data_IF_667157968177
#
_entry.id   IF_667157968177
#
_cell.length_a   1.000
_cell.length_b   1.000
_cell.length_c   1.000
_cell.angle_alpha   90.00
_cell.angle_beta   90.00
_cell.angle_gamma   90.00
#
_symmetry.space_group_name_H-M   'P 1'
#
loop_
_entity.id
_entity.type
_entity.pdbx_description
1 polymer ?
#
# COMPACT_ATOMS: atom_id res chain seq x y z
N UNK A 1 -29.42 12.65 5.84
CA UNK A 1 -30.26 13.50 4.72
C UNK A 1 -31.32 13.02 5.00
N UNK A 2 -32.67 14.20 4.98
CA UNK A 2 -33.68 13.96 5.17
C UNK A 2 -35.11 13.65 4.03
N UNK A 3 -36.13 12.88 4.40
CA UNK A 3 -36.28 12.53 3.26
C UNK A 3 -36.87 13.13 1.69
N UNK A 4 -36.76 14.60 2.02
CA UNK A 4 -37.10 15.93 1.34
C UNK A 4 -35.72 15.63 0.47
N UNK A 5 -34.52 15.82 0.70
CA UNK A 5 -33.58 15.87 -0.06
C UNK A 5 -33.26 14.88 -0.98
N UNK A 6 -33.34 13.47 -0.89
CA UNK A 6 -33.37 12.38 -1.56
C UNK A 6 -34.96 12.16 -3.18
N UNK A 7 -35.96 13.72 -2.57
CA UNK A 7 -36.93 13.53 -3.68
C UNK A 7 -36.22 14.58 -4.84
N UNK A 8 -35.48 15.34 -3.89
CA UNK A 8 -35.01 16.64 -5.17
C UNK A 8 -33.65 15.92 -5.88
N UNK A 9 -33.02 14.68 -5.54
CA UNK A 9 -32.19 14.49 -6.53
C UNK A 9 -32.23 13.25 -7.06
N UNK A 10 -33.30 12.28 -7.02
CA UNK A 10 -34.03 11.12 -7.43
C UNK A 10 -35.18 12.13 -9.15
N UNK A 11 -35.84 13.41 -8.95
CA UNK A 11 -36.09 14.17 -9.46
C UNK A 11 -34.97 14.95 -10.52
N UNK A 12 -34.14 14.93 -9.78
CA UNK A 12 -33.29 16.03 -11.13
C UNK A 12 -32.61 14.84 -11.88
N UNK A 13 -32.12 13.75 -11.52
CA UNK A 13 -31.82 12.35 -12.43
C UNK A 13 -32.71 12.01 -13.30
N UNK A 14 -33.89 12.12 -13.24
CA UNK A 14 -34.78 11.20 -14.32
C UNK A 14 -35.22 12.86 -15.11
N UNK A 15 -35.11 13.94 -14.71
CA UNK A 15 -35.10 15.28 -16.13
C UNK A 15 -34.04 15.30 -17.01
N UNK A 16 -32.46 14.70 -16.40
CA UNK A 16 -31.45 14.75 -17.16
C UNK A 16 -31.78 13.69 -18.40
N UNK A 17 -32.28 12.59 -17.85
CA UNK A 17 -32.50 10.94 -18.59
C UNK A 17 -33.92 11.68 -19.94
N UNK A 18 -34.78 12.36 -19.30
CA UNK A 18 -35.67 12.71 -20.41
C UNK A 18 -34.94 13.95 -22.17
N UNK A 19 -33.93 14.74 -20.93
CA UNK A 19 -33.40 16.09 -22.49
C UNK A 19 -32.61 15.10 -23.06
N UNK A 20 -31.49 13.73 -22.96
CA UNK A 20 -31.05 13.48 -23.70
C UNK A 20 -31.55 12.45 -24.78
N UNK A 21 -33.02 11.95 -24.27
CA UNK A 21 -33.87 10.59 -25.18
C UNK A 21 -34.80 11.75 -26.25
N UNK A 22 -35.08 13.21 -26.24
CA UNK A 22 -35.56 14.25 -27.30
C UNK A 22 -34.48 14.57 -28.27
N UNK A 23 -33.13 14.49 -27.93
CA UNK A 23 -32.31 15.23 -29.31
C UNK A 23 -31.98 14.14 -30.27
N UNK A 24 -32.03 12.62 -30.38
CA UNK A 24 -32.24 11.80 -31.14
C UNK A 24 -32.59 11.59 -32.55
N UNK A 25 -33.87 12.22 -32.75
CA UNK A 25 -35.07 12.15 -33.69
C UNK A 25 -35.06 12.77 -34.79
N UNK A 26 -34.20 13.37 -35.68
CA UNK A 26 -34.32 14.80 -36.57
C UNK A 26 -32.64 14.88 -37.37
N UNK A 27 -32.70 14.38 -38.29
CA UNK A 27 -32.32 14.46 -39.61
C UNK A 27 -31.32 13.28 -40.59
N UNK A 28 -32.34 12.42 -41.75
CA UNK A 28 -31.26 12.22 -42.85
C UNK A 28 -30.89 13.36 -43.70
N UNK A 29 -30.12 12.80 -44.46
CA UNK A 29 -29.77 13.45 -45.91
C UNK A 29 -28.64 14.71 -45.76
N UNK A 30 -27.76 14.20 -46.48
CA UNK A 30 -26.96 15.48 -47.53
C UNK A 30 -25.21 14.61 -47.30
N UNK A 31 -24.80 14.60 -48.64
CA UNK A 31 -23.24 14.34 -48.84
C UNK A 31 -22.82 15.64 -49.10
N UNK A 32 -21.03 15.51 -48.82
CA UNK A 32 -20.04 16.16 -49.71
C UNK A 32 -20.24 17.64 -49.12
N UNK A 33 -19.04 17.98 -48.42
CA UNK A 33 -17.72 18.41 -49.36
C UNK A 33 -16.48 19.03 -48.18
N UNK A 34 -15.87 18.23 -48.46
CA UNK A 34 -14.07 19.13 -48.97
C UNK A 34 -13.46 19.68 -47.64
N UNK A 35 -12.38 19.37 -47.66
CA UNK A 35 -11.05 20.20 -47.89
C UNK A 35 -10.65 21.14 -47.44
N UNK A 36 -9.29 21.40 -46.43
CA UNK A 36 -8.36 22.03 -46.45
C UNK A 36 -8.26 23.32 -45.68
N UNK A 37 -7.57 23.17 -44.63
CA UNK A 37 -7.22 24.54 -44.19
C UNK A 37 -5.92 24.25 -43.30
N UNK A 38 -4.53 23.05 -44.11
CA UNK A 38 -3.16 23.32 -43.29
C UNK A 38 -3.09 24.67 -43.33
N UNK A 39 -3.02 25.35 -42.10
CA UNK A 39 -2.11 26.47 -41.94
C UNK A 39 -0.72 26.42 -41.42
N UNK A 40 -0.09 27.24 -42.10
CA UNK A 40 1.51 26.73 -42.37
C UNK A 40 1.82 27.62 -40.83
N UNK A 41 2.36 26.98 -40.03
CA UNK A 41 3.45 27.70 -38.70
C UNK A 41 5.06 27.99 -39.59
N UNK A 42 5.60 28.91 -39.59
CA UNK A 42 7.28 28.72 -39.98
C UNK A 42 8.17 28.70 -38.12
N UNK A 43 8.33 28.33 -38.83
CA UNK A 43 9.79 27.70 -37.47
C UNK A 43 10.05 28.85 -36.77
N UNK A 44 10.15 29.27 -36.00
CA UNK A 44 10.83 30.57 -35.05
C UNK A 44 12.29 30.63 -34.62
N UNK A 45 13.34 30.54 -35.47
CA UNK A 45 14.75 30.65 -34.82
C UNK A 45 14.92 31.40 -33.63
N UNK A 46 15.52 30.86 -32.48
CA UNK A 46 15.72 32.00 -31.34
C UNK A 46 16.97 31.40 -31.41
N UNK A 47 18.19 32.29 -32.16
CA UNK A 47 19.87 32.32 -31.88
C UNK A 47 19.98 32.45 -30.28
N UNK A 48 20.71 31.81 -29.58
CA UNK A 48 21.64 31.85 -28.46
C UNK A 48 22.72 33.44 -28.77
N UNK A 49 22.90 34.42 -27.58
CA UNK A 49 23.65 34.90 -27.37
C UNK A 49 24.75 34.04 -26.74
N UNK A 50 26.21 34.42 -27.57
CA UNK A 50 27.37 34.05 -26.92
C UNK A 50 27.83 34.18 -25.90
N UNK A 51 28.93 33.15 -25.84
CA UNK A 51 29.50 33.06 -24.55
C UNK A 51 30.56 33.91 -25.00
N UNK A 52 30.94 34.81 -23.86
CA UNK A 52 32.43 35.26 -23.37
C UNK A 52 33.32 34.97 -22.59
N UNK A 53 34.18 34.51 -22.80
CA UNK A 53 35.21 33.94 -22.26
C UNK A 53 35.90 35.56 -21.31
N UNK A 54 36.32 35.40 -19.61
CA UNK A 54 37.74 36.33 -19.85
C UNK A 54 38.21 35.35 -18.18
N UNK A 55 39.39 35.25 -18.37
CA UNK A 55 40.16 34.61 -17.60
C UNK A 55 40.66 35.27 -16.69
N UNK A 56 41.42 34.91 -15.73
CA UNK A 56 42.61 35.04 -14.43
C UNK A 56 42.23 36.14 -13.58
N UNK A 57 42.70 35.09 -12.39
CA UNK A 57 43.59 35.73 -11.29
C UNK A 57 43.88 35.60 -9.99
N UNK A 58 43.71 34.97 -9.04
CA UNK A 58 44.61 34.95 -8.20
C UNK A 58 45.27 36.42 -7.19
N UNK A 59 44.76 36.39 -5.64
CA UNK A 59 45.81 36.19 -4.57
C UNK A 59 45.25 36.24 -3.43
N UNK A 60 45.53 35.77 -2.36
CA UNK A 60 46.04 35.82 -1.46
C UNK A 60 45.46 36.68 0.14
N UNK A 61 45.32 36.26 0.93
CA UNK A 61 45.73 36.59 2.01
C UNK A 61 45.36 37.20 3.17
N UNK A 62 45.23 36.80 4.36
CA UNK A 62 45.77 36.66 5.36
C UNK A 62 45.02 37.43 6.84
N UNK A 63 44.87 36.64 7.84
CA UNK A 63 44.91 37.02 9.25
C UNK A 63 44.20 37.88 9.76
N UNK A 64 43.14 38.27 10.91
CA UNK A 64 43.72 38.01 12.08
C UNK A 64 42.13 37.72 13.46
N UNK A 65 42.44 37.22 14.47
CA UNK A 65 42.69 37.12 15.99
C UNK A 65 41.80 37.70 16.83
N UNK A 66 41.24 37.64 17.01
CA UNK A 66 41.09 37.82 18.43
C UNK A 66 39.66 37.49 19.04
N UNK A 67 39.33 36.90 20.18
CA UNK A 67 39.06 36.79 22.04
C UNK A 67 38.72 37.84 22.46
N UNK A 68 37.68 37.30 23.60
CA UNK A 68 37.52 37.98 24.25
C UNK A 68 35.89 37.16 25.13
N UNK A 69 35.92 36.28 26.00
CA UNK A 69 35.80 36.36 27.37
C UNK A 69 34.56 37.23 28.24
N UNK A 70 33.82 36.53 29.08
CA UNK A 70 33.24 36.74 30.31
C UNK A 70 32.44 37.46 30.34
N UNK A 71 31.42 36.21 31.14
CA UNK A 71 30.92 36.87 32.52
C UNK A 71 29.39 36.30 32.61
N UNK A 72 29.30 35.29 33.67
CA UNK A 72 28.50 34.51 34.84
C UNK A 72 27.46 35.42 35.00
N UNK A 73 26.24 35.10 35.42
CA UNK A 73 25.97 34.96 37.10
C UNK A 73 24.47 34.63 36.82
N UNK A 74 24.32 33.16 37.58
CA UNK A 74 23.25 33.36 38.83
C UNK A 74 22.24 33.60 39.03
N UNK A 75 21.30 32.25 39.36
CA UNK A 75 19.61 33.35 40.02
C UNK A 75 19.01 32.00 40.63
N UNK A 76 19.22 31.22 41.80
CA UNK A 76 18.01 30.28 41.94
C UNK A 76 16.18 31.36 42.56
N UNK A 77 15.81 30.54 42.99
CA UNK A 77 14.63 30.86 43.09
C UNK A 77 13.49 29.98 43.40
N UNK A 78 13.71 29.26 44.48
CA UNK A 78 12.37 28.74 44.56
C UNK A 78 11.06 28.95 44.80
N UNK A 79 9.92 27.87 44.69
CA UNK A 79 8.57 27.63 45.66
C UNK A 79 7.59 27.07 45.25
N UNK A 80 7.57 25.75 45.91
CA UNK A 80 6.60 25.13 46.07
C UNK A 80 4.76 25.18 46.03
N UNK A 81 4.06 24.60 46.03
CA UNK A 81 2.47 24.98 45.75
C UNK A 81 1.73 23.41 45.40
N UNK A 82 1.13 22.56 46.02
CA UNK A 82 0.52 21.10 46.27
C UNK A 82 -1.06 21.78 46.48
N UNK A 83 -1.52 21.15 45.99
CA UNK A 83 -2.58 20.79 46.38
C UNK A 83 -3.92 20.00 45.32
N UNK A 84 -3.94 18.21 45.77
CA UNK A 84 -4.75 17.63 45.34
C UNK A 84 -6.25 17.81 46.66
N UNK A 85 -7.77 17.37 45.90
CA UNK A 85 -8.04 16.71 46.35
C UNK A 85 -9.04 15.77 45.26
N UNK A 86 -9.05 14.95 45.26
CA UNK A 86 -9.93 13.76 45.87
C UNK A 86 -11.53 13.10 45.45
N UNK A 87 -11.54 11.92 44.93
CA UNK A 87 -12.31 11.05 45.04
C UNK A 87 -14.38 11.45 44.85
N UNK A 88 -14.47 10.66 43.60
CA UNK A 88 -15.79 9.04 43.83
C UNK A 88 -16.91 9.60 44.07
N UNK A 89 -18.28 8.84 43.93
CA UNK A 89 -17.92 7.53 43.38
C UNK A 89 -19.37 7.56 42.40
N UNK A 90 -19.13 5.94 41.91
CA UNK A 90 -20.40 5.17 41.18
C UNK A 90 -21.84 5.28 41.87
N UNK A 91 -23.05 4.85 41.42
CA UNK A 91 -23.72 3.94 41.58
C UNK A 91 -24.13 3.01 40.34
N UNK A 92 -24.67 1.84 40.50
CA UNK A 92 -24.72 0.44 40.13
C UNK A 92 -26.26 0.66 40.55
N UNK A 93 -27.16 0.24 39.65
CA UNK A 93 -28.32 -1.07 39.59
C UNK A 93 -28.48 -1.84 38.86
N UNK A 94 -28.34 -3.05 39.68
CA UNK A 94 -29.29 -4.40 39.83
C UNK A 94 -30.15 -4.88 38.87
N UNK A 95 -30.07 -5.76 38.55
CA UNK A 95 -31.16 -7.35 38.11
C UNK A 95 -32.31 -7.26 38.56
N UNK A 96 -33.04 -7.84 37.31
CA UNK A 96 -34.19 -8.83 37.29
C UNK A 96 -34.54 -9.80 36.54
N UNK A 97 -34.10 -10.70 36.12
CA UNK A 97 -35.25 -12.38 36.70
C UNK A 97 -36.30 -12.16 36.13
N UNK A 98 -36.42 -13.36 34.65
CA UNK A 98 -37.82 -14.03 34.79
C UNK A 98 -37.29 -15.05 33.51
N UNK A 99 -37.78 -16.12 34.46
CA UNK A 99 -37.80 -17.50 33.67
C UNK A 99 -38.74 -18.07 32.63
N UNK A 100 -38.72 -19.52 31.89
CA UNK A 100 -39.59 -19.96 31.52
C UNK A 100 -39.58 -20.21 29.54
N UNK A 101 -39.73 -21.11 29.04
CA UNK A 101 -40.12 -22.50 29.24
C UNK A 101 -40.69 -23.83 28.58
N UNK A 102 -39.90 -24.90 28.46
CA UNK A 102 -40.26 -25.75 27.77
C UNK A 102 -41.60 -26.15 26.73
N UNK A 103 -40.57 -26.84 25.37
CA UNK A 103 -41.76 -28.05 25.27
C UNK A 103 -41.66 -28.75 24.08
N UNK A 104 -40.98 -29.73 23.42
CA UNK A 104 -41.84 -30.62 22.80
C UNK A 104 -41.18 -31.07 21.50
N UNK A 105 -40.80 -32.74 21.63
CA UNK A 105 -40.67 -33.77 21.37
C UNK A 105 -41.85 -33.77 19.96
N UNK A 106 -40.98 -34.69 19.12
CA UNK A 106 -41.63 -35.97 18.39
C UNK A 106 -41.82 -35.90 16.92
N UNK A 107 -40.96 -36.86 16.51
CA UNK A 107 -41.58 -37.22 14.54
C UNK A 107 -41.12 -37.98 14.19
N UNK A 108 -40.58 -39.49 14.27
CA UNK A 108 -40.21 -40.26 13.46
C UNK A 108 -41.16 -40.44 12.06
N UNK A 109 -40.14 -41.04 11.24
CA UNK A 109 -41.02 -41.45 9.79
C UNK A 109 -40.02 -41.98 9.00
N UNK A 110 -39.26 -42.98 8.45
CA UNK A 110 -38.99 -43.79 7.70
C UNK A 110 -39.83 -44.21 6.72
N UNK A 111 -39.32 -43.98 5.23
CA UNK A 111 -39.35 -45.49 4.77
C UNK A 111 -38.44 -45.05 3.46
N UNK A 112 -37.96 -46.55 2.68
CA UNK A 112 -37.16 -47.19 1.65
C UNK A 112 -37.90 -46.38 0.24
N UNK A 113 -36.71 -46.51 -0.62
CA UNK A 113 -37.09 -46.20 -2.07
C UNK A 113 -36.06 -46.43 -2.65
N UNK A 114 -35.05 -47.33 -3.55
CA UNK A 114 -34.50 -47.72 -4.70
C UNK A 114 -33.93 -46.56 -5.34
N UNK A 115 -32.56 -47.17 -5.95
CA UNK A 115 -31.82 -47.00 -7.15
C UNK A 115 -32.30 -46.00 -8.14
N UNK A 116 -31.27 -44.95 -8.06
CA UNK A 116 -31.28 -44.74 -9.65
C UNK A 116 -29.65 -43.81 -9.96
N UNK A 117 -28.24 -45.16 -10.76
CA UNK A 117 -27.07 -44.74 -10.78
C UNK A 117 -27.21 -43.39 -11.96
N UNK A 118 -26.69 -42.35 -11.62
CA UNK A 118 -26.81 -40.88 -12.43
C UNK A 118 -25.40 -39.97 -12.09
N UNK A 119 -24.63 -40.70 -12.82
CA UNK A 119 -23.80 -39.32 -13.26
C UNK A 119 -23.21 -39.03 -12.33
N UNK A 120 -21.58 -39.11 -12.41
CA UNK A 120 -20.42 -38.17 -11.23
C UNK A 120 -20.36 -37.03 -11.82
N UNK A 121 -21.44 -35.80 -11.73
CA UNK A 121 -21.15 -34.76 -11.54
C UNK A 121 -19.81 -34.12 -10.20
N UNK A 122 -18.68 -33.80 -10.64
CA UNK A 122 -17.86 -33.44 -9.91
C UNK A 122 -18.24 -32.09 -9.19
N UNK A 123 -19.38 -32.15 -8.46
CA UNK A 123 -19.71 -30.91 -7.44
C UNK A 123 -18.46 -30.10 -7.12
N UNK A 124 -18.50 -29.06 -7.43
CA UNK A 124 -17.52 -27.65 -7.40
C UNK A 124 -17.67 -27.54 -5.88
N UNK A 125 -16.57 -28.22 -5.29
CA UNK A 125 -16.62 -28.56 -3.74
C UNK A 125 -16.51 -26.62 -3.30
N UNK A 126 -17.55 -26.13 -2.46
CA UNK A 126 -17.69 -24.89 -1.97
C UNK A 126 -16.40 -24.62 -1.46
N UNK A 127 -16.05 -23.49 -1.91
CA UNK A 127 -14.74 -22.70 -1.19
C UNK A 127 -14.59 -23.07 0.03
N UNK A 128 -13.64 -23.69 0.75
CA UNK A 128 -13.64 -23.72 2.25
C UNK A 128 -12.99 -22.65 3.11
N UNK A 129 -13.75 -21.63 4.13
CA UNK A 129 -13.57 -20.98 5.00
C UNK A 129 -12.08 -20.96 4.79
N UNK A 130 -11.47 -19.68 4.23
CA UNK A 130 -9.46 -19.28 5.01
C UNK A 130 -9.83 -19.32 6.81
N UNK A 131 -8.47 -20.26 7.14
CA UNK A 131 -8.05 -19.63 8.76
C UNK A 131 -7.78 -18.86 9.17
N UNK A 132 -7.06 -18.11 7.75
CA UNK A 132 -6.23 -16.73 7.78
C UNK A 132 -7.37 -15.23 7.52
N UNK A 133 -7.35 -14.54 8.33
CA UNK A 133 -8.50 -13.53 8.40
C UNK A 133 -7.48 -12.01 8.77
N UNK A 134 -6.21 -11.98 9.14
CA UNK A 134 -5.80 -11.13 9.40
C UNK A 134 -4.43 -11.02 8.79
N UNK A 135 -3.80 -10.43 7.96
CA UNK A 135 -2.96 -9.83 6.96
C UNK A 135 -2.31 -8.96 7.24
N UNK A 136 -0.98 -8.79 7.84
CA UNK A 136 -0.10 -7.24 7.67
C UNK A 136 1.21 -7.62 6.78
N UNK A 137 1.03 -6.58 5.79
CA UNK A 137 2.01 -6.85 5.12
C UNK A 137 3.02 -5.57 5.58
N UNK A 138 4.43 -5.24 5.59
CA UNK A 138 5.48 -4.64 6.07
C UNK A 138 5.82 -4.87 4.72
N UNK A 139 6.46 -3.59 3.90
CA UNK A 139 7.22 -3.06 2.82
C UNK A 139 8.49 -2.71 2.94
N UNK A 140 9.41 -2.68 2.81
CA UNK A 140 10.75 -1.99 2.76
C UNK A 140 11.51 -1.85 1.47
N UNK A 141 12.38 -1.58 1.20
CA UNK A 141 13.34 -1.39 0.26
C UNK A 141 14.34 -2.20 0.38
N UNK A 142 14.63 -2.97 -1.11
CA UNK A 142 15.43 -3.87 -1.23
C UNK A 142 16.95 -3.57 -1.41
N UNK A 143 17.42 -4.83 -0.64
CA UNK A 143 19.01 -4.44 -0.69
C UNK A 143 19.56 -5.81 -1.35
N UNK A 144 18.86 -6.49 -1.76
CA UNK A 144 19.49 -7.96 -2.64
C UNK A 144 19.57 -9.02 -1.32
N UNK A 145 19.13 -10.03 -1.80
CA UNK A 145 19.37 -11.07 -0.92
C UNK A 145 19.94 -11.51 0.28
N UNK A 146 21.61 -11.25 -0.56
CA UNK A 146 22.75 -11.69 0.18
C UNK A 146 22.82 -10.58 1.18
N UNK A 147 22.76 -9.35 1.15
CA UNK A 147 23.14 -8.13 2.08
C UNK A 147 21.43 -8.75 3.60
N UNK A 148 20.76 -9.13 2.86
CA UNK A 148 19.20 -9.00 4.07
C UNK A 148 19.36 -10.30 4.51
N UNK A 149 19.54 -11.52 4.36
CA UNK A 149 19.56 -12.65 4.72
C UNK A 149 21.02 -13.65 4.90
N UNK A 150 22.18 -12.72 3.94
CA UNK A 150 23.04 -13.39 4.75
C UNK A 150 23.89 -13.31 5.64
N UNK A 151 25.37 -13.97 5.95
CA UNK A 151 26.23 -13.82 6.78
C UNK A 151 26.64 -12.43 6.93
N UNK A 152 26.73 -11.85 8.10
CA UNK A 152 27.01 -10.62 8.44
C UNK A 152 25.78 -9.76 7.85
N UNK A 153 25.15 -9.87 7.48
CA UNK A 153 23.76 -8.95 7.28
C UNK A 153 23.40 -7.96 9.00
N UNK A 154 23.20 -6.43 8.82
CA UNK A 154 22.91 -5.78 9.79
C UNK A 154 21.47 -6.20 10.16
N UNK A 155 21.02 -6.88 9.63
CA UNK A 155 19.50 -6.82 9.64
C UNK A 155 19.09 -8.26 10.77
N UNK A 156 19.92 -7.86 12.10
CA UNK A 156 19.93 -8.34 13.11
C UNK A 156 18.64 -9.24 13.87
N UNK A 157 18.14 -8.28 13.93
CA UNK A 157 16.26 -9.02 14.74
C UNK A 157 15.53 -9.77 13.33
N UNK A 158 15.45 -9.36 12.11
CA UNK A 158 15.29 -10.14 10.86
C UNK A 158 15.60 -11.59 11.04
N UNK A 159 16.93 -11.36 11.16
CA UNK A 159 17.93 -13.07 10.64
C UNK A 159 17.74 -13.55 12.21
N UNK A 160 18.32 -13.19 13.19
CA UNK A 160 18.20 -13.80 14.73
C UNK A 160 16.93 -14.08 15.52
N UNK A 161 15.96 -13.34 14.92
CA UNK A 161 14.79 -13.34 15.94
C UNK A 161 13.32 -13.60 15.06
N UNK A 162 13.39 -13.24 14.07
CA UNK A 162 12.09 -13.20 13.59
C UNK A 162 11.90 -14.54 12.10
N UNK A 163 13.55 -14.36 11.62
CA UNK A 163 13.42 -16.05 10.66
C UNK A 163 13.26 -17.37 11.06
N UNK A 164 13.60 -17.39 12.43
CA UNK A 164 13.73 -18.75 13.01
C UNK A 164 12.33 -18.68 13.38
N UNK A 165 11.10 -18.07 13.05
CA UNK A 165 9.96 -17.84 13.30
C UNK A 165 9.14 -18.25 12.82
N UNK A 166 9.47 -18.05 11.19
CA UNK A 166 8.85 -18.02 9.90
C UNK A 166 9.14 -19.04 8.62
N UNK A 167 8.58 -18.75 7.78
CA UNK A 167 9.45 -19.57 6.42
C UNK A 167 9.54 -18.55 5.48
N UNK A 168 11.14 -18.30 4.87
CA UNK A 168 11.85 -17.84 4.27
C UNK A 168 11.77 -17.84 2.88
N UNK A 169 10.65 -17.03 1.71
CA UNK A 169 10.88 -17.02 0.46
C UNK A 169 12.38 -16.78 0.29
N UNK A 170 12.69 -17.86 -0.47
CA UNK A 170 14.58 -17.20 -0.46
C UNK A 170 14.40 -17.25 -1.84
N UNK A 171 13.68 -17.35 -3.09
CA UNK A 171 13.49 -16.96 -4.16
C UNK A 171 12.43 -15.95 -4.79
N UNK A 172 11.93 -14.80 -3.85
CA UNK A 172 11.19 -13.54 -3.97
C UNK A 172 12.28 -13.00 -4.37
N UNK A 173 11.89 -12.17 -5.92
CA UNK A 173 12.38 -10.82 -6.87
C UNK A 173 11.87 -10.14 -6.59
N UNK A 174 12.30 -8.95 -6.70
CA UNK A 174 11.33 -7.50 -7.19
C UNK A 174 11.06 -7.25 -9.04
N UNK A 175 10.33 -6.94 -9.27
CA UNK A 175 10.15 -6.81 -10.80
C UNK A 175 11.78 -5.91 -11.69
N UNK A 176 12.07 -5.19 -11.17
CA UNK A 176 13.30 -4.34 -10.95
C UNK A 176 13.74 -3.22 -10.09
N UNK A 177 14.75 -2.35 -10.59
CA UNK A 177 15.46 -1.81 -9.57
C UNK A 177 14.36 -0.37 -8.70
N UNK A 178 13.22 0.12 -9.36
CA UNK A 178 12.22 0.72 -9.04
C UNK A 178 11.81 0.30 -7.92
N UNK A 179 11.08 0.63 -6.83
CA UNK A 179 10.24 0.81 -6.06
C UNK A 179 8.51 0.39 -5.99
N UNK A 180 8.54 0.88 -6.74
CA UNK A 180 7.08 1.78 -7.13
C UNK A 180 5.93 0.37 -7.75
N UNK A 181 6.83 0.07 -8.69
CA UNK A 181 6.27 -1.00 -9.75
C UNK A 181 6.48 -2.37 -8.92
N UNK A 182 7.18 -2.53 -8.02
CA UNK A 182 6.58 -3.90 -7.07
C UNK A 182 5.59 -3.58 -6.09
N UNK A 183 5.53 -2.68 -5.42
CA UNK A 183 4.09 -2.13 -4.69
C UNK A 183 2.94 -1.82 -5.47
N UNK A 184 2.61 -1.33 -6.62
CA UNK A 184 1.64 -1.26 -7.97
C UNK A 184 1.33 -2.71 -8.00
N UNK A 185 2.18 -3.31 -8.19
CA UNK A 185 2.45 -4.99 -8.86
C UNK A 185 1.23 -5.91 -7.54
N UNK A 186 1.35 -5.39 -6.28
CA UNK A 186 0.95 -5.90 -5.09
C UNK A 186 -0.95 -5.72 -4.84
N UNK A 187 -0.72 -4.24 -5.18
CA UNK A 187 -1.97 -3.46 -4.93
C UNK A 187 -3.08 -4.03 -6.17
N UNK A 188 -2.77 -3.91 -7.38
CA UNK A 188 -3.44 -3.86 -8.51
C UNK A 188 -3.06 -4.88 -9.45
N UNK A 189 -2.31 -5.49 -9.13
CA UNK A 189 -1.67 -6.76 -10.59
C UNK A 189 -1.06 -5.54 -11.87
N UNK A 190 -0.58 -4.73 -11.31
CA UNK A 190 -0.14 -3.52 -12.91
C UNK A 190 1.39 -4.07 -13.32
N UNK A 191 1.49 -3.72 -14.80
CA UNK A 191 2.90 -4.48 -15.09
C UNK A 191 3.68 -2.89 -14.94
N UNK A 192 4.96 -2.79 -14.86
CA UNK A 192 5.95 -1.16 -14.94
C UNK A 192 5.91 -0.86 -16.25
N UNK A 193 5.70 0.73 -16.39
CA UNK A 193 5.54 1.01 -17.45
C UNK A 193 6.82 2.39 -17.27
N UNK A 194 6.80 3.01 -18.47
CA UNK A 194 8.29 3.84 -17.91
C UNK A 194 8.24 5.19 -16.89
N UNK A 195 7.37 5.38 -16.67
CA UNK A 195 6.72 6.13 -15.55
C UNK A 195 7.52 5.86 -14.41
N UNK A 196 6.11 4.64 -13.96
CA UNK A 196 6.38 3.83 -12.57
C UNK A 196 7.63 3.20 -12.45
N UNK A 197 9.05 2.91 -13.38
CA UNK A 197 10.19 2.25 -13.56
C UNK A 197 11.04 3.62 -13.04
N UNK A 198 10.68 4.90 -12.76
CA UNK A 198 11.44 5.88 -12.70
C UNK A 198 10.67 6.55 -11.62
N UNK A 199 10.09 5.43 -10.53
CA UNK A 199 9.45 6.11 -9.31
C UNK A 199 8.74 6.95 -9.32
N UNK A 200 8.06 7.53 -10.72
CA UNK A 200 7.03 8.60 -11.06
C UNK A 200 7.61 9.77 -10.40
N UNK A 201 8.89 10.52 -10.76
CA UNK A 201 8.87 11.36 -10.39
C UNK A 201 7.89 12.66 -11.23
N UNK A 202 7.04 12.48 -12.07
CA UNK A 202 5.34 13.24 -11.99
C UNK A 202 4.56 12.71 -11.92
N UNK A 203 3.86 12.97 -10.75
CA UNK A 203 2.58 11.89 -10.23
C UNK A 203 1.41 12.51 -11.67
N UNK A 204 1.49 11.61 -12.58
CA UNK A 204 0.64 11.99 -14.15
C UNK A 204 -0.07 10.59 -14.18
N UNK A 205 -1.51 11.05 -14.11
CA UNK A 205 -2.39 10.32 -15.14
C UNK A 205 -2.26 9.45 -16.16
N UNK A 206 -2.80 8.03 -15.57
CA UNK A 206 -2.89 7.36 -17.28
C UNK A 206 -4.25 7.90 -17.60
N UNK A 207 -4.13 8.21 -19.13
CA UNK A 207 -5.43 8.51 -19.82
C UNK A 207 -6.54 7.92 -19.41
N UNK A 208 -7.19 8.12 -19.51
CA UNK A 208 -8.70 7.84 -19.13
C UNK A 208 -9.13 6.63 -19.85
N UNK A 209 -8.38 6.90 -21.49
CA UNK A 209 -8.84 6.16 -22.36
C UNK A 209 -8.47 4.58 -22.89
N UNK A 210 -7.63 4.72 -21.93
CA UNK A 210 -6.97 4.01 -21.58
C UNK A 210 -7.48 2.55 -20.81
N UNK A 211 -8.04 1.76 -22.26
CA UNK A 211 -8.46 0.38 -21.45
C UNK A 211 -7.75 -0.86 -21.58
N UNK A 212 -8.24 -1.48 -20.17
CA UNK A 212 -7.87 -2.35 -19.64
C UNK A 212 -7.74 -3.86 -20.39
N UNK A 213 -6.35 -4.43 -20.51
CA UNK A 213 -6.87 -5.91 -21.45
C UNK A 213 -7.54 -6.90 -20.87
N UNK A 214 -7.88 -8.36 -21.50
CA UNK A 214 -8.69 -8.94 -20.89
C UNK A 214 -8.32 -9.40 -19.28
N UNK A 215 -7.05 -9.51 -19.03
CA UNK A 215 -6.48 -9.91 -18.14
C UNK A 215 -6.30 -8.59 -17.33
N UNK A 216 -6.82 -7.35 -17.44
CA UNK A 216 -7.25 -6.39 -15.95
C UNK A 216 -5.66 -5.20 -16.50
N UNK A 217 -4.64 -5.63 -17.52
CA UNK A 217 -3.35 -4.69 -17.20
C UNK A 217 -3.50 -3.41 -18.04
N UNK A 218 -3.41 -2.63 -18.18
CA UNK A 218 -3.29 -1.49 -18.67
C UNK A 218 -1.87 -1.12 -19.14
N UNK A 219 -1.51 -1.36 -20.61
CA UNK A 219 -0.53 -0.38 -21.59
C UNK A 219 -0.37 0.69 -21.91
N UNK A 220 -0.07 1.83 -21.17
CA UNK A 220 -0.30 2.88 -21.25
C UNK A 220 0.85 3.50 -20.22
N UNK A 221 1.23 4.69 -20.30
CA UNK A 221 2.40 5.34 -19.63
C UNK A 221 1.98 6.20 -18.55
N UNK A 222 2.53 6.18 -17.63
CA UNK A 222 1.47 7.37 -16.41
C UNK A 222 1.67 6.51 -15.03
N UNK A 223 1.20 7.20 -13.97
CA UNK A 223 1.16 6.61 -12.56
C UNK A 223 -0.07 6.54 -11.92
N UNK A 224 -1.55 6.82 -12.26
CA UNK A 224 -2.49 6.89 -11.60
C UNK A 224 -3.02 6.21 -12.48
N UNK A 225 -3.69 5.14 -12.29
CA UNK A 225 -4.60 4.41 -12.47
C UNK A 225 -5.77 4.58 -12.93
N UNK A 226 -6.51 4.78 -14.31
CA UNK A 226 -7.93 4.85 -14.25
C UNK A 226 -8.64 4.17 -13.51
N UNK A 227 -10.63 4.90 -12.78
CA UNK A 227 -11.32 3.80 -12.02
C UNK A 227 -11.54 2.90 -12.41
N UNK A 228 -11.40 2.27 -13.59
CA UNK A 228 -11.51 1.26 -14.01
C UNK A 228 -10.86 0.06 -13.92
N UNK A 229 -9.30 0.05 -13.02
CA UNK A 229 -8.78 -0.74 -12.97
C UNK A 229 -9.03 -0.68 -11.35
N UNK A 230 -9.21 -2.28 -11.42
CA UNK A 230 -9.64 -2.34 -9.71
C UNK A 230 -8.52 -3.13 -8.64
N UNK A 231 -8.32 -2.82 -7.39
CA UNK A 231 -7.47 -3.23 -6.64
C UNK A 231 -7.80 -4.12 -5.89
N UNK A 232 -6.95 -4.89 -4.89
CA UNK A 232 -7.28 -6.03 -4.18
C UNK A 232 -7.93 -5.27 -2.44
N UNK A 233 -7.38 -3.64 -2.72
CA UNK A 233 -8.78 -2.70 -1.53
C UNK A 233 -9.78 -2.78 -2.01
N UNK A 234 -10.39 -2.89 -3.27
CA UNK A 234 -11.92 -2.63 -3.73
C UNK A 234 -12.18 -3.57 -3.67
N UNK A 235 -11.14 -5.30 -4.07
CA UNK A 235 -12.00 -6.76 -3.41
C UNK A 235 -12.48 -6.57 -2.23
N UNK A 236 -11.41 -6.59 -1.35
CA UNK A 236 -11.66 -6.09 0.46
C UNK A 236 -13.01 -5.91 0.62
N UNK A 237 -12.93 -4.99 0.19
CA UNK A 237 -14.60 -3.41 0.41
C UNK A 237 -15.18 -4.16 -0.38
N UNK A 238 -15.88 -4.74 -1.41
CA UNK A 238 -16.50 -5.40 -2.41
C UNK A 238 -17.33 -6.64 -1.37
N UNK A 239 -16.07 -7.49 -0.94
CA UNK A 239 -15.99 -8.77 -0.07
C UNK A 239 -16.40 -8.17 1.47
N UNK A 240 -16.71 -7.34 1.79
CA UNK A 240 -17.29 -6.52 3.27
C UNK A 240 -15.81 -6.90 4.15
N UNK A 241 -14.78 -7.03 3.66
CA UNK A 241 -13.62 -6.91 4.34
C UNK A 241 -13.07 -6.05 4.78
N UNK A 242 -11.95 -5.77 5.77
CA UNK A 242 -11.27 -4.23 5.84
C UNK A 242 -9.87 -4.14 5.47
N UNK A 243 -9.71 -3.07 4.99
CA UNK A 243 -8.51 -2.68 4.69
C UNK A 243 -7.75 -1.19 5.40
N UNK A 244 -6.12 -1.07 5.78
CA UNK A 244 -5.82 -0.07 6.08
C UNK A 244 -4.42 -0.28 5.56
N UNK A 245 -4.08 1.28 5.26
CA UNK A 245 -2.43 1.80 4.76
C UNK A 245 -2.39 2.37 6.34
N UNK A 246 -0.83 2.15 6.76
CA UNK A 246 -0.71 2.42 7.74
C UNK A 246 1.08 3.30 7.45
N UNK A 247 1.20 4.37 6.88
CA UNK A 247 2.51 5.08 6.02
C UNK A 247 2.99 6.25 6.96
N UNK A 248 4.16 5.88 7.61
CA UNK A 248 4.68 6.78 8.34
C UNK A 248 5.33 8.00 7.49
N UNK A 249 4.94 8.90 8.21
CA UNK A 249 5.26 10.30 8.44
C UNK A 249 4.05 10.96 7.32
N UNK A 250 2.85 10.02 6.99
CA UNK A 250 1.96 10.37 5.95
C UNK A 250 1.23 12.06 6.40
N UNK A 251 1.53 12.22 7.37
CA UNK A 251 0.96 13.57 8.38
C UNK A 251 1.81 14.37 8.60
N UNK A 252 3.27 14.03 8.07
CA UNK A 252 4.01 14.84 8.14
C UNK A 252 4.03 16.25 7.08
N UNK A 253 3.56 16.51 6.23
CA UNK A 253 3.18 17.04 4.80
C UNK A 253 3.49 18.63 5.34
N UNK A 254 4.02 19.49 3.84
CA UNK A 254 4.15 20.56 5.12
C UNK A 254 2.70 21.11 4.90
N UNK A 255 3.27 22.30 5.68
CA UNK A 255 2.00 23.37 5.99
C UNK A 255 1.36 23.96 5.20
N UNK A 256 -0.10 23.16 5.14
CA UNK A 256 -1.08 23.93 3.92
C UNK A 256 -1.27 25.52 4.14
N UNK A 257 -1.63 26.05 3.35
CA UNK A 257 -2.17 27.92 3.46
C UNK A 257 -2.65 28.23 4.62
N UNK A 258 -2.93 29.31 4.85
CA UNK A 258 -3.50 29.66 6.09
C UNK A 258 -5.04 29.19 5.95
N UNK A 259 -6.00 28.46 6.72
CA UNK A 259 -7.13 28.04 6.85
C UNK A 259 -7.50 26.75 6.13
N UNK A 260 -6.76 26.06 5.94
CA UNK A 260 -6.26 24.84 5.18
C UNK A 260 -6.22 23.93 6.29
N UNK A 261 -6.71 22.86 6.57
CA UNK A 261 -6.51 21.55 7.55
C UNK A 261 -5.15 20.43 6.91
N UNK A 262 -4.74 20.52 7.30
CA UNK A 262 -3.55 19.52 7.15
C UNK A 262 -3.55 18.70 6.59
N UNK A 263 -3.51 17.57 5.32
CA UNK A 263 -3.77 16.37 5.32
C UNK A 263 -3.18 15.47 5.78
N UNK A 264 -3.84 14.26 6.67
CA UNK A 264 -3.40 13.63 7.40
C UNK A 264 -3.74 12.05 6.73
N UNK A 265 -4.38 12.29 5.97
CA UNK A 265 -4.75 10.43 5.04
C UNK A 265 -4.63 11.01 3.34
N UNK A 266 -4.43 9.99 2.70
CA UNK A 266 -4.45 9.46 1.57
C UNK A 266 -3.43 10.84 0.78
N UNK A 267 -1.73 11.36 1.61
CA UNK A 267 -1.39 12.23 0.83
C UNK A 267 -0.61 11.66 -0.42
N UNK A 268 -1.06 12.99 -1.44
CA UNK A 268 -0.30 12.31 -2.83
C UNK A 268 -0.52 13.89 -3.59
N UNK A 269 0.80 14.26 -4.59
CA UNK A 269 0.96 15.63 -5.68
C UNK A 269 -0.25 15.56 -6.04
N UNK A 270 -0.86 16.52 -6.29
CA UNK A 270 -1.53 17.14 -7.00
C UNK A 270 -1.71 16.04 -8.63
N UNK A 271 -2.15 16.02 -9.32
CA UNK A 271 -2.32 15.38 -10.93
C UNK A 271 -1.50 16.28 -11.83
N UNK A 272 -0.59 15.87 -12.38
CA UNK A 272 0.73 15.95 -13.41
C UNK A 272 1.21 17.05 -12.96
N UNK A 273 1.90 17.02 -11.26
CA UNK A 273 2.66 17.68 -10.33
C UNK A 273 3.86 16.91 -10.57
N UNK A 274 5.09 17.47 -10.42
CA UNK A 274 6.46 16.71 -9.75
C UNK A 274 6.10 16.29 -8.28
N UNK A 275 6.59 14.78 -8.27
CA UNK A 275 6.47 14.51 -6.73
C UNK A 275 7.61 14.87 -5.84
N UNK A 276 7.12 15.96 -4.72
CA UNK A 276 8.00 16.36 -3.74
C UNK A 276 8.73 15.59 -2.65
N UNK A 277 8.09 14.45 -2.91
CA UNK A 277 8.22 13.02 -1.97
C UNK A 277 9.21 12.05 -2.17
N UNK A 278 9.95 12.26 -3.35
CA UNK A 278 10.91 11.57 -3.90
C UNK A 278 12.79 11.51 -3.04
N UNK A 279 12.75 12.57 -2.35
CA UNK A 279 13.63 12.73 -0.96
C UNK A 279 12.89 13.05 0.22
N UNK A 280 13.61 12.07 1.42
CA UNK A 280 13.07 12.77 2.83
C UNK A 280 13.66 14.69 2.61
N UNK A 281 12.65 14.98 3.96
CA UNK A 281 13.10 16.33 4.12
C UNK A 281 12.90 16.09 5.69
N UNK A 282 13.98 17.14 6.28
CA UNK A 282 13.96 17.09 7.75
C UNK A 282 12.46 17.40 8.36
N UNK A 283 12.15 16.19 9.31
CA UNK A 283 10.91 16.02 9.81
C UNK A 283 9.90 15.31 9.27
N UNK A 284 10.07 14.74 7.71
CA UNK A 284 9.03 14.63 6.89
C UNK A 284 9.84 13.35 5.65
N UNK A 285 10.11 12.29 5.87
CA UNK A 285 10.26 10.87 5.25
C UNK A 285 9.15 10.51 4.25
N UNK A 286 8.60 10.68 4.77
CA UNK A 286 7.02 10.10 3.73
C UNK A 286 7.63 9.95 2.06
N UNK A 287 7.11 8.85 1.22
CA UNK A 287 7.42 8.54 -0.01
C UNK A 287 6.29 8.57 -0.91
N UNK A 288 5.70 9.00 -1.60
CA UNK A 288 4.49 8.68 -2.10
C UNK A 288 4.37 7.48 -2.63
N UNK A 289 5.41 7.20 -3.35
CA UNK A 289 6.15 5.87 -4.43
C UNK A 289 5.85 4.78 -3.04
N UNK A 290 6.01 5.00 -1.85
CA UNK A 290 5.76 3.93 -0.44
C UNK A 290 4.20 3.69 -0.21
N UNK A 291 3.20 4.71 -1.00
CA UNK A 291 1.77 4.21 -0.41
C UNK A 291 1.04 4.32 -2.04
N UNK A 292 1.18 2.55 -2.48
CA UNK A 292 0.70 2.44 -3.81
C UNK A 292 -1.12 2.89 -3.96
N UNK A 293 -1.73 2.86 -2.39
CA UNK A 293 -2.86 3.01 -3.13
C UNK A 293 -3.39 4.08 -3.16
N UNK A 294 -2.87 5.67 -3.25
CA UNK A 294 -2.74 6.71 -3.86
C UNK A 294 -2.56 7.24 -5.52
N UNK A 295 -2.54 5.45 -5.63
CA UNK A 295 -2.27 5.07 -7.78
C UNK A 295 -3.38 5.25 -8.46
N UNK A 296 -4.68 4.90 -7.70
CA UNK A 296 -5.65 4.03 -8.29
C UNK A 296 -6.70 5.47 -8.28
N UNK A 297 -7.47 5.73 -9.39
CA UNK A 297 -8.96 6.69 -9.34
C UNK A 297 -9.63 5.27 -8.93
N UNK A 298 -9.56 4.67 -8.98
CA UNK A 298 -10.86 3.75 -8.02
C UNK A 298 -11.26 3.95 -6.23
N UNK A 299 -10.20 3.86 -5.74
CA UNK A 299 -9.88 4.08 -4.33
C UNK A 299 -9.69 5.61 -4.16
N UNK A 300 -9.36 7.05 -4.99
CA UNK A 300 -9.62 8.16 -4.82
C UNK A 300 -10.81 9.27 -5.02
N UNK A 301 -11.50 8.47 -5.93
CA UNK A 301 -12.99 8.78 -6.58
C UNK A 301 -13.35 9.28 -5.25
N UNK A 302 -13.62 7.71 -4.98
CA UNK A 302 -14.78 7.40 -4.03
C UNK A 302 -14.57 7.67 -2.54
N UNK A 303 -13.45 8.28 -2.08
CA UNK A 303 -12.47 8.13 -0.98
C UNK A 303 -12.49 7.19 0.16
N UNK A 304 -12.30 5.85 -0.99
CA UNK A 304 -11.87 5.13 0.02
C UNK A 304 -10.22 5.28 0.87
N UNK A 305 -9.58 5.77 -0.29
CA UNK A 305 -8.46 6.32 -0.17
C UNK A 305 -8.33 7.42 1.52
N UNK A 306 -8.95 8.45 1.72
CA UNK A 306 -9.34 9.01 2.74
C UNK A 306 -9.69 8.49 4.15
N UNK A 307 -10.72 7.37 3.62
CA UNK A 307 -10.89 6.76 4.89
C UNK A 307 -9.83 5.75 5.16
N UNK A 308 -8.82 4.82 4.22
CA UNK A 308 -8.58 3.67 4.99
C UNK A 308 -6.89 4.04 4.84
N UNK A 309 -6.66 5.35 4.18
CA UNK A 309 -5.15 5.09 4.06
C UNK A 309 -4.78 6.48 5.01
N UNK A 310 -4.14 5.82 6.23
CA UNK A 310 -3.68 6.76 6.92
C UNK A 310 -2.15 6.36 7.66
N UNK A 311 -1.78 7.58 8.69
CA UNK A 311 -0.48 8.14 9.54
C UNK A 311 -0.19 6.35 9.97
N UNK A 312 1.33 5.56 10.03
CA UNK A 312 1.50 4.85 11.22
C UNK A 312 1.19 4.84 12.61
N UNK A 313 0.75 6.12 12.88
CA UNK A 313 0.75 6.34 14.35
C UNK A 313 -0.63 5.24 14.77
N UNK A 314 -1.61 5.39 14.07
CA UNK A 314 -3.09 5.06 14.38
C UNK A 314 -2.78 3.03 14.30
N UNK A 315 -1.50 2.52 13.84
CA UNK A 315 -1.64 0.97 14.08
C UNK A 315 -1.92 0.34 15.10
N UNK A 316 -1.02 1.28 16.30
CA UNK A 316 -0.71 0.73 17.72
C UNK A 316 -2.29 0.68 18.64
N UNK A 317 -3.05 2.00 17.84
CA UNK A 317 -4.48 1.76 18.28
C UNK A 317 -5.44 0.90 17.46
N UNK A 318 -5.04 0.47 16.38
CA UNK A 318 -6.13 -0.32 15.89
C UNK A 318 -5.33 -1.81 16.14
N UNK A 319 -4.10 -2.36 16.78
CA UNK A 319 -4.10 -3.53 16.99
C UNK A 319 -4.49 -3.99 18.67
N UNK A 320 -5.88 -3.02 19.24
CA UNK A 320 -5.60 -3.55 20.51
C UNK A 320 -7.01 -4.19 20.40
N UNK A 321 -7.82 -4.70 19.12
CA UNK A 321 -9.03 -5.50 19.61
C UNK A 321 -8.77 -6.08 18.14
N UNK A 322 -9.40 -7.40 17.95
CA UNK A 322 -9.50 -8.05 16.75
C UNK A 322 -10.97 -7.41 16.19
N UNK A 323 -11.34 -6.40 16.24
CA UNK A 323 -12.61 -5.94 15.61
C UNK A 323 -11.74 -4.88 14.76
N UNK A 324 -10.67 -3.79 15.94
CA UNK A 324 -10.40 -2.55 15.24
C UNK A 324 -9.47 -2.52 14.68
N UNK A 325 -8.51 -4.33 14.13
CA UNK A 325 -7.43 -4.68 13.63
C UNK A 325 -8.38 -5.09 11.86
N UNK A 326 -7.82 -4.19 11.13
CA UNK A 326 -8.13 -4.48 9.46
C UNK A 326 -7.79 -5.64 9.35
N UNK A 327 -8.81 -6.38 8.01
CA UNK A 327 -8.18 -7.61 7.69
C UNK A 327 -7.18 -8.04 6.58
N UNK A 328 -6.48 -6.82 6.19
CA UNK A 328 -5.41 -6.01 5.49
C UNK A 328 -4.90 -5.00 5.58
N UNK A 329 -3.84 -5.46 6.67
CA UNK A 329 -2.42 -3.88 6.67
C UNK A 329 -2.22 -3.69 6.15
N UNK A 330 -1.53 -2.66 5.24
CA UNK A 330 -0.01 -2.51 4.61
C UNK A 330 0.83 -1.57 5.30
N UNK A 331 1.67 -1.98 5.82
CA UNK A 331 2.66 -1.04 6.40
C UNK A 331 4.01 -0.53 5.97
N UNK A 332 3.97 0.97 5.50
CA UNK A 332 5.09 1.51 4.59
C UNK A 332 5.63 2.47 5.39
N UNK A 333 7.43 1.69 6.17
CA UNK A 333 7.89 2.96 6.91
C UNK A 333 8.45 4.46 5.91
N UNK A 334 9.20 5.43 6.74
CA UNK A 334 9.29 6.57 5.68
C UNK A 334 10.78 5.89 4.94
N UNK A 335 11.84 7.04 4.02
CA UNK A 335 13.01 6.46 3.08
C UNK A 335 14.27 6.56 4.31
N UNK A 336 13.84 6.50 5.59
CA UNK A 336 14.67 6.31 6.72
C UNK A 336 14.80 4.98 7.15
N UNK A 337 13.68 4.56 7.90
CA UNK A 337 13.29 3.48 8.20
C UNK A 337 12.73 1.99 7.35
N UNK A 338 12.88 2.56 6.39
CA UNK A 338 12.23 1.51 5.29
C UNK A 338 13.92 1.07 4.24
N UNK A 339 15.35 1.37 5.33
CA UNK A 339 16.50 0.79 4.68
C UNK A 339 16.54 2.11 2.86
N UNK A 340 15.92 2.96 2.39
CA UNK A 340 16.15 3.56 1.00
C UNK A 340 17.34 4.55 1.67
N UNK A 341 17.35 5.21 2.43
CA UNK A 341 18.51 6.22 2.95
C UNK A 341 19.76 5.87 3.83
N UNK A 342 20.45 5.72 3.50
CA UNK A 342 22.19 5.82 4.09
C UNK A 342 22.86 6.91 4.04
N UNK A 343 22.80 8.17 4.60
CA UNK A 343 22.40 8.30 6.14
C UNK A 343 21.27 9.02 6.01
N UNK A 344 20.43 8.68 6.69
CA UNK A 344 19.20 9.19 7.03
C UNK A 344 18.82 10.72 7.24
N UNK A 345 18.43 11.66 6.37
CA UNK A 345 18.55 13.15 6.16
C UNK A 345 18.60 14.11 7.81
N UNK A 346 18.12 12.50 9.08
CA UNK A 346 18.17 13.01 10.64
C UNK A 346 19.37 12.39 10.67
N UNK A 347 20.26 12.71 10.20
CA UNK A 347 21.61 12.30 10.79
C UNK A 347 21.79 10.64 11.53
N UNK A 348 20.85 9.44 11.19
CA UNK A 348 20.74 8.39 11.56
C UNK A 348 21.44 7.78 10.53
N UNK A 349 22.42 6.35 11.08
CA UNK A 349 22.68 5.82 9.54
C UNK A 349 21.93 5.47 8.43
N UNK A 350 20.89 5.04 8.72
CA UNK A 350 20.12 4.54 7.89
C UNK A 350 20.32 3.02 7.45
N UNK A 351 19.84 3.01 6.34
CA UNK A 351 19.96 1.46 5.31
C UNK A 351 19.13 0.56 6.00
N UNK A 352 19.84 -0.80 5.74
CA UNK A 352 19.16 -2.80 6.21
C UNK A 352 19.38 -2.03 7.82
N UNK A 353 20.04 -1.56 8.67
CA UNK A 353 19.86 -1.51 9.78
C UNK A 353 18.80 -0.47 10.63
N UNK A 354 18.60 0.42 9.54
CA UNK A 354 17.01 1.31 10.58
C UNK A 354 16.11 0.52 10.09
N UNK A 355 16.02 -0.21 8.74
CA UNK A 355 15.09 -1.10 8.45
C UNK A 355 14.66 -2.03 9.62
N UNK A 356 15.77 -3.01 9.88
CA UNK A 356 16.08 -3.46 11.02
C UNK A 356 15.00 -3.51 12.39
N UNK A 357 15.86 -1.86 12.87
CA UNK A 357 15.30 -1.69 13.96
C UNK A 357 13.55 -1.28 13.80
N UNK A 358 12.85 -0.95 12.64
CA UNK A 358 11.55 -0.43 12.48
C UNK A 358 10.87 -1.62 12.24
N UNK A 359 11.84 -2.82 12.29
CA UNK A 359 11.03 -4.27 12.18
C UNK A 359 10.96 -4.47 13.87
N UNK A 360 12.22 -4.61 14.58
CA UNK A 360 12.26 -4.81 15.77
C UNK A 360 11.11 -3.45 16.92
N UNK A 361 10.61 -2.78 16.25
CA UNK A 361 9.84 -1.69 16.92
C UNK A 361 8.20 -2.13 16.82
N UNK A 362 8.26 -2.52 15.78
CA UNK A 362 6.92 -2.92 15.66
C UNK A 362 6.13 -4.28 15.10
N UNK A 363 6.92 -5.54 14.97
CA UNK A 363 6.61 -6.36 15.10
C UNK A 363 6.41 -7.16 15.99
N UNK A 364 6.85 -6.74 16.90
CA UNK A 364 6.70 -7.45 18.57
C UNK A 364 5.01 -7.09 18.66
N UNK A 365 4.66 -6.00 18.51
CA UNK A 365 3.24 -5.29 18.79
C UNK A 365 2.42 -5.73 17.52
N UNK A 366 2.71 -6.22 16.71
CA UNK A 366 1.65 -7.21 15.84
C UNK A 366 1.51 -8.31 15.93
N UNK A 367 2.47 -8.75 16.47
CA UNK A 367 2.51 -10.47 16.70
C UNK A 367 1.86 -10.57 18.55
N UNK A 368 1.92 -9.94 18.75
CA UNK A 368 1.43 -9.82 20.51
C UNK A 368 -0.36 -9.51 20.59
N UNK A 369 -0.48 -8.62 19.41
CA UNK A 369 -2.19 -8.19 18.82
C UNK A 369 -3.04 -9.38 19.21
N UNK A 370 -4.42 -8.93 19.42
CA UNK A 370 -5.34 -10.27 19.55
C UNK A 370 -5.48 -10.61 18.44
N UNK A 371 -5.97 -10.02 16.77
CA UNK A 371 -6.31 -10.70 15.81
C UNK A 371 -4.86 -11.43 15.48
N UNK A 372 -3.38 -11.15 15.29
CA UNK A 372 -2.10 -12.12 15.01
C UNK A 372 -2.57 -13.08 15.84
N UNK A 373 -3.15 -12.90 17.06
CA UNK A 373 -2.54 -14.32 17.91
C UNK A 373 -4.06 -15.09 17.54
N UNK A 374 -5.15 -14.46 16.83
CA UNK A 374 -5.90 -15.15 16.68
C UNK A 374 -5.86 -16.11 15.37
N UNK A 375 -5.75 -15.32 14.42
CA UNK A 375 -5.44 -16.35 13.04
C UNK A 375 -4.50 -15.40 12.00
N UNK A 376 -3.54 -14.43 12.12
CA UNK A 376 -2.55 -13.29 11.49
C UNK A 376 -1.61 -14.18 10.77
N UNK A 377 -1.06 -13.61 9.33
CA UNK A 377 -0.15 -13.97 8.66
C UNK A 377 0.65 -12.14 8.76
N UNK A 378 1.56 -12.32 9.45
CA UNK A 378 3.20 -11.06 9.12
C UNK A 378 3.55 -11.63 7.72
N UNK A 379 3.99 -10.46 6.45
CA UNK A 379 4.73 -10.71 5.82
C UNK A 379 5.78 -9.41 5.68
N UNK A 380 6.82 -9.51 5.93
CA UNK A 380 8.27 -8.85 5.52
C UNK A 380 8.71 -9.17 4.26
N UNK A 381 8.35 -7.94 3.29
CA UNK A 381 8.66 -8.10 1.90
C UNK A 381 9.48 -7.16 1.18
N UNK A 382 10.43 -6.84 0.13
CA UNK A 382 11.09 -6.30 -0.27
C UNK A 382 10.94 -5.77 -1.77
N UNK A 383 10.43 -4.40 -1.64
CA UNK A 383 10.52 -3.38 -3.14
C UNK A 383 11.95 -3.12 -3.82
N UNK A 384 11.93 -3.10 -4.79
CA UNK A 384 13.00 -2.61 -5.40
C UNK A 384 14.62 -3.15 -5.05
N UNK A 385 15.36 -1.73 -5.16
CA UNK A 385 16.71 -2.55 -4.56
C UNK A 385 17.53 -1.09 -4.47
N UNK A 386 18.02 -0.77 -3.18
CA UNK A 386 18.69 0.57 -3.09
C UNK A 386 20.41 0.29 -3.87
N UNK A 387 20.72 -0.78 -3.75
CA UNK A 387 21.83 -1.09 -4.58
C UNK A 387 21.81 -0.30 -6.15
N UNK A 388 23.13 0.71 -6.09
CA UNK A 388 23.23 0.94 -7.66
C UNK A 388 23.55 -0.17 -8.72
N UNK A 389 22.73 0.11 -9.87
CA UNK A 389 22.97 -1.21 -10.84
C UNK A 389 24.49 -1.03 -11.42
N UNK A 390 25.00 -3.01 -11.67
CA UNK A 390 26.00 -3.23 -11.65
C UNK A 390 27.22 -2.23 -12.90
N UNK A 391 26.20 -1.57 -14.14
CA UNK A 391 26.36 -0.70 -14.86
C UNK A 391 25.38 0.61 -14.52
N UNK A 392 25.98 0.90 -14.15
CA UNK A 392 25.16 2.79 -14.19
C UNK A 392 24.60 3.34 -15.52
N UNK A 393 25.49 3.16 -16.68
CA UNK A 393 25.69 3.65 -17.69
C UNK A 393 24.49 2.77 -18.87
N UNK A 394 24.43 1.60 -18.28
CA UNK A 394 23.38 0.62 -19.32
C UNK A 394 22.66 -0.33 -18.05
N UNK A 395 21.99 0.50 -16.90
CA UNK A 395 21.36 -0.51 -15.88
C UNK A 395 19.96 -1.35 -16.89
N UNK A 396 20.21 -2.58 -16.46
CA UNK A 396 18.78 -3.62 -17.15
C UNK A 396 18.65 -3.19 -16.13
N UNK A 397 17.48 -1.94 -16.71
CA UNK A 397 15.97 -1.18 -16.11
C UNK A 397 15.24 -2.26 -15.20
N UNK A 398 14.61 -3.52 -15.85
CA UNK A 398 14.37 -4.45 -15.48
C UNK A 398 14.61 -5.77 -15.21
N UNK A 399 15.93 -6.21 -14.55
CA UNK A 399 16.74 -6.97 -14.25
C UNK A 399 15.83 -7.11 -12.84
N UNK A 400 15.16 -8.71 -12.32
CA UNK A 400 14.68 -8.94 -11.56
C UNK A 400 15.92 -8.84 -10.16
N UNK A 401 15.38 -8.27 -9.14
CA UNK A 401 16.88 -8.38 -8.14
C UNK A 401 15.74 -9.38 -6.68
N UNK A 402 16.79 -10.28 -6.71
CA UNK A 402 16.18 -11.83 -5.92
C UNK A 402 16.41 -10.60 -4.08
N UNK A 403 15.58 -10.87 -3.67
CA UNK A 403 15.33 -9.97 -2.16
C UNK A 403 15.22 -10.90 -1.19
N UNK A 404 14.31 -11.91 -1.42
CA UNK A 404 13.85 -12.52 -0.38
C UNK A 404 12.43 -12.14 0.08
N UNK A 405 11.60 -13.10 0.99
CA UNK A 405 10.36 -12.26 1.90
C UNK A 405 9.94 -13.24 2.88
N UNK A 406 9.46 -13.01 3.98
CA UNK A 406 9.61 -13.75 5.11
C UNK A 406 7.99 -13.48 5.67
N UNK A 407 7.11 -14.46 5.85
CA UNK A 407 6.22 -14.94 6.19
C UNK A 407 6.22 -15.70 7.37
N UNK A 408 5.39 -15.24 8.48
CA UNK A 408 5.63 -15.55 10.13
C UNK A 408 4.15 -15.74 10.12
N UNK A 409 4.04 -16.79 10.54
CA UNK A 409 2.39 -17.18 10.97
C UNK A 409 2.40 -18.51 12.03
N UNK A 410 1.18 -19.05 12.82
CA UNK A 410 1.34 -20.55 12.94
C UNK A 410 1.05 -21.17 12.06
N UNK A 411 0.62 -20.51 10.88
CA UNK A 411 0.13 -21.80 9.45
C UNK A 411 1.31 -22.12 9.12
N UNK A 412 2.01 -21.32 9.30
CA UNK A 412 3.31 -21.42 8.33
C UNK A 412 4.85 -22.16 8.94
N UNK A 413 5.38 -23.27 8.76
CA UNK A 413 6.18 -23.65 8.98
C UNK A 413 7.40 -22.89 9.48
N UNK A 414 7.58 -23.21 11.24
CA UNK A 414 9.03 -22.33 11.39
C UNK A 414 10.32 -22.11 10.96
N UNK A 415 10.83 -21.56 10.77
CA UNK A 415 12.47 -22.38 10.17
C UNK A 415 12.58 -22.78 9.11
N UNK A 416 11.54 -22.75 8.47
CA UNK A 416 11.61 -23.72 6.88
C UNK A 416 12.05 -22.19 5.79
N UNK A 417 12.52 -23.03 4.74
CA UNK A 417 12.54 -21.99 3.60
C UNK A 417 12.00 -22.61 2.12
N UNK A 418 11.38 -22.16 1.22
CA UNK A 418 10.97 -21.77 0.06
C UNK A 418 11.63 -21.14 -1.24
N UNK A 419 12.14 -22.47 -1.61
CA UNK A 419 13.56 -21.66 -2.87
C UNK A 419 12.58 -21.85 -4.18
N UNK A 420 10.89 -21.79 -4.50
CA UNK A 420 10.65 -21.22 -5.50
C UNK A 420 10.63 -19.90 -6.09
N UNK A 421 10.84 -19.50 -7.59
CA UNK A 421 10.50 -18.34 -7.38
C UNK A 421 8.82 -17.38 -7.70
N UNK A 422 9.03 -16.41 -6.91
CA UNK A 422 8.05 -15.60 -6.59
C UNK A 422 8.68 -14.27 -6.44
N UNK A 423 7.17 -13.46 -7.02
CA UNK A 423 7.50 -11.71 -7.42
C UNK A 423 6.16 -11.53 -6.84
N UNK A 424 6.13 -9.82 -6.83
CA UNK A 424 5.42 -9.31 -6.31
C UNK A 424 3.29 -9.80 -7.00
N UNK A 425 3.52 -10.14 -7.82
CA UNK A 425 2.35 -10.57 -8.75
C UNK A 425 2.18 -11.93 -7.66
N UNK A 426 3.15 -12.71 -7.81
CA UNK A 426 2.44 -14.27 -6.61
C UNK A 426 2.40 -13.81 -5.24
N UNK A 427 2.64 -12.44 -4.72
CA UNK A 427 2.66 -11.79 -3.52
C UNK A 427 1.01 -11.64 -3.73
N UNK A 428 1.07 -11.02 -4.81
CA UNK A 428 -0.92 -10.41 -4.73
C UNK A 428 -1.37 -11.90 -5.23
N UNK A 429 -0.95 -12.77 -5.93
CA UNK A 429 -2.17 -14.06 -5.78
C UNK A 429 -2.10 -14.60 -4.84
N UNK A 430 -0.97 -14.92 -3.82
CA UNK A 430 -1.12 -15.59 -2.48
C UNK A 430 -2.08 -14.92 -1.41
N UNK A 431 -2.61 -13.45 -1.66
CA UNK A 431 -3.03 -12.51 -0.65
C UNK A 431 -4.54 -12.77 -1.10
N UNK A 432 -5.03 -12.68 -2.49
CA UNK A 432 -5.66 -13.18 -3.13
C UNK A 432 -6.76 -14.84 -2.87
N UNK A 433 -5.79 -15.34 -3.15
CA UNK A 433 -5.86 -16.73 -2.50
C UNK A 433 -6.20 -17.09 -1.08
N UNK A 434 -5.48 -16.15 0.15
CA UNK A 434 -6.02 -16.41 1.13
C UNK A 434 -7.35 -15.33 1.51
N UNK A 435 -7.37 -14.54 0.59
CA UNK A 435 -8.83 -14.20 0.84
C UNK A 435 -9.85 -14.93 0.15
N UNK A 436 -9.25 -15.61 -0.33
CA UNK A 436 -10.99 -15.81 -1.61
C UNK A 436 -11.28 -15.16 -2.47
N UNK A 437 -10.05 -14.35 -3.07
CA UNK A 437 -10.71 -12.88 -4.00
C UNK A 437 -10.30 -13.65 -5.62
N UNK A 438 -10.55 -12.86 -6.64
CA UNK A 438 -10.40 -13.13 -8.00
C UNK A 438 -8.89 -12.37 -8.09
N UNK A 439 -8.16 -13.37 -8.80
CA UNK A 439 -7.23 -12.92 -9.38
C UNK A 439 -6.74 -11.89 -10.22
N UNK A 440 -6.10 -10.59 -10.18
CA UNK A 440 -5.85 -9.46 -10.78
C UNK A 440 -4.87 -9.55 -11.69
N UNK A 441 -5.11 -8.59 -12.54
CA UNK A 441 -4.42 -8.19 -13.77
C UNK A 441 -3.04 -10.23 -13.82
N UNK A 442 -1.89 -9.24 -13.60
CA UNK A 442 -0.86 -10.16 -13.50
C UNK A 442 -0.63 -11.31 -12.53
N UNK A 443 -1.41 -11.27 -11.59
CA UNK A 443 -1.37 -12.03 -10.43
C UNK A 443 -2.56 -13.22 -10.74
N UNK A 444 -3.21 -13.11 -12.15
CA UNK A 444 -3.66 -14.50 -13.05
C UNK A 444 -2.99 -15.08 -13.35
N UNK A 445 -1.47 -14.97 -14.01
CA UNK A 445 -0.95 -15.85 -14.37
C UNK A 445 0.89 -16.27 -13.29
N UNK A 446 0.56 -15.64 -11.98
CA UNK A 446 1.31 -15.47 -11.06
C UNK A 446 1.48 -17.06 -10.07
N UNK A 447 2.72 -17.57 -9.47
CA UNK A 447 2.54 -18.60 -9.01
C UNK A 447 2.19 -18.02 -7.21
N UNK A 448 1.38 -18.34 -6.35
CA UNK A 448 0.70 -18.45 -5.47
C UNK A 448 1.67 -19.05 -4.67
N UNK A 449 2.21 -18.45 -3.08
CA UNK A 449 3.06 -19.59 -2.27
C UNK A 449 2.17 -19.71 -1.11
N UNK A 450 0.99 -19.55 -0.90
CA UNK A 450 0.08 -20.03 -0.59
C UNK A 450 0.22 -21.84 -0.13
N UNK A 451 -0.27 -22.22 -1.10
CA UNK A 451 -0.32 -23.39 -0.50
C UNK A 451 1.01 -24.68 -0.73
N UNK A 452 2.00 -23.48 -0.84
CA UNK A 452 3.32 -24.15 -0.63
C UNK A 452 3.92 -23.96 0.90
N UNK A 453 3.47 -22.94 1.32
CA UNK A 453 4.09 -22.57 2.82
C UNK A 453 2.81 -22.50 3.67
N UNK A 454 1.70 -22.00 3.78
CA UNK A 454 0.47 -22.22 4.42
C UNK A 454 -0.60 -23.35 4.54
N UNK A 455 -0.47 -24.12 3.67
CA UNK A 455 -0.88 -25.58 3.23
C UNK A 455 -2.45 -25.37 3.53
N UNK A 456 -3.57 -25.64 4.38
CA UNK A 456 -4.79 -26.09 4.14
C UNK A 456 -5.12 -24.36 4.91
N UNK A 457 -4.48 -23.79 5.38
CA UNK A 457 -4.58 -22.37 5.75
C UNK A 457 -5.58 -21.23 5.05
N UNK A 458 -5.54 -21.61 3.79
CA UNK A 458 -5.97 -20.45 2.91
C UNK A 458 -7.31 -20.85 2.19
N UNK A 459 -8.66 -20.70 1.47
CA UNK A 459 -9.39 -20.65 0.83
C UNK A 459 -8.80 -21.44 -0.39
N UNK A 460 -9.63 -22.41 -0.94
CA UNK A 460 -9.63 -22.53 -2.32
C UNK A 460 -10.31 -21.71 -2.91
N UNK A 461 -9.41 -21.07 -4.28
CA UNK A 461 -10.04 -19.72 -5.05
C UNK A 461 -11.14 -21.09 -6.01
N UNK A 462 -12.57 -20.39 -6.35
CA UNK A 462 -13.55 -20.88 -7.31
C UNK A 462 -12.45 -21.16 -8.25
N UNK A 463 -12.80 -22.19 -8.69
CA UNK A 463 -12.36 -23.02 -9.98
C UNK A 463 -12.84 -21.20 -11.10
N UNK A 464 -12.04 -20.96 -12.17
CA UNK A 464 -12.36 -20.17 -13.37
C UNK A 464 -13.08 -21.50 -14.04
N UNK A 465 -14.28 -20.59 -14.09
CA UNK A 465 -15.13 -21.59 -15.06
C UNK A 465 -15.14 -21.07 -16.57
#
# INVERSE_FOLDING_TARGET
MTPLQLRIVVGLSLLCTLVVLGAGLRSGGGADATEALVAQRKPVTISAPGLGAQDTSASNASDNSSSGEDTSSSGSGDTSGSSTPAASPSPSPASTGGDGGSGGSGGSGGSDGTGGSGSDGTASAAPQPTKIRHVFLVMLAGHGYDATFGAGSPATYLNGTLRPKGALLSGYSSLGHADLPDELAIVGGQPPNASTRADCPVYRDIPPSSAPSKSGEIAADGCVFPNTVTTIADQLSASRRTWRAYVEDLDRGPAPAPGIPPKTTCRHPDSNAPDPTMRARPGDGYATRHNPFVYYHSLLDLGDCDANDGSLSQLEGDLRTVKSTASFSFIAPNLCDDGTEAPCVDGRPGGLAAADAFLATWVPKILASPAYKADGLLIVAFAGDVAPPADPANPPADAPVRNGALLVSRFAQAGSTAASAYDPYGLLRSLEDVFALRALAGAAKAHSFAPTVLGNAYATPPSDG
#
